data_IF_956390431351
#
_entry.id   IF_956390431351
#
_cell.length_a   1.000
_cell.length_b   1.000
_cell.length_c   1.000
_cell.angle_alpha   90.00
_cell.angle_beta   90.00
_cell.angle_gamma   90.00
#
_symmetry.space_group_name_H-M   'P 1'
#
loop_
_entity.id
_entity.type
_entity.pdbx_description
1 polymer ?
#
# COMPACT_ATOMS: atom_id res chain seq x y z
N UNK A 1 -13.67 -3.79 12.68
CA UNK A 1 -12.64 -3.78 14.35
C UNK A 1 -11.18 -3.12 13.78
N UNK A 2 -11.01 -2.05 14.09
CA UNK A 2 -9.35 -1.61 13.65
C UNK A 2 -8.94 -1.78 14.68
N UNK A 3 -8.01 -2.46 14.76
CA UNK A 3 -6.57 -2.26 15.45
C UNK A 3 -5.82 -1.29 15.09
N UNK A 4 -6.15 -0.11 16.41
CA UNK A 4 -4.75 1.10 15.84
C UNK A 4 -3.77 0.95 16.10
N UNK A 5 -3.29 -0.16 15.61
CA UNK A 5 -1.38 -0.51 15.99
C UNK A 5 -0.49 0.28 15.55
N UNK A 6 -1.62 1.41 14.59
CA UNK A 6 -0.35 2.18 14.25
C UNK A 6 0.01 3.62 14.61
N UNK A 7 0.94 3.61 15.19
CA UNK A 7 1.81 4.68 16.48
C UNK A 7 2.22 5.32 15.12
N UNK A 8 1.61 6.63 14.88
CA UNK A 8 1.74 7.81 14.06
C UNK A 8 1.81 9.33 15.16
N UNK A 9 3.35 9.13 15.35
CA UNK A 9 3.71 9.81 16.12
C UNK A 9 3.16 10.03 17.55
N UNK A 10 4.36 10.42 18.86
CA UNK A 10 4.69 11.48 19.37
C UNK A 10 4.70 10.58 20.83
N UNK A 11 4.99 9.09 21.07
CA UNK A 11 5.25 8.53 22.35
C UNK A 11 5.29 6.90 22.19
N UNK A 12 6.04 6.20 22.40
CA UNK A 12 5.85 4.66 22.47
C UNK A 12 4.63 4.43 24.19
N UNK A 13 3.81 4.17 23.72
CA UNK A 13 2.66 3.80 24.74
C UNK A 13 3.39 2.03 25.41
N UNK A 14 3.64 2.68 26.70
CA UNK A 14 4.35 1.20 26.99
C UNK A 14 3.69 1.00 28.42
N UNK A 15 3.00 1.58 29.10
CA UNK A 15 2.40 1.71 30.65
C UNK A 15 0.91 1.43 29.94
N UNK A 16 -0.22 0.70 31.10
CA UNK A 16 -1.48 0.50 30.92
C UNK A 16 -2.33 1.81 31.21
N UNK A 17 -1.51 2.99 32.12
CA UNK A 17 -1.92 4.06 32.50
C UNK A 17 -1.84 5.05 30.86
N UNK A 18 -0.75 5.25 29.83
CA UNK A 18 -0.93 5.72 28.77
C UNK A 18 -1.77 5.49 28.03
N UNK A 19 -1.73 4.03 28.02
CA UNK A 19 -3.02 3.18 27.16
C UNK A 19 -4.32 3.72 26.98
N UNK A 20 -5.08 3.83 28.47
CA UNK A 20 -6.16 4.24 29.36
C UNK A 20 -5.97 5.81 28.59
N UNK A 21 -5.29 6.88 28.97
CA UNK A 21 -5.47 8.43 28.32
C UNK A 21 -5.30 7.92 27.48
N UNK A 22 -4.63 7.62 26.27
CA UNK A 22 -4.73 7.66 24.76
C UNK A 22 -6.16 7.09 24.58
N UNK A 23 -6.56 6.23 25.02
CA UNK A 23 -8.40 5.87 24.61
C UNK A 23 -9.11 6.80 24.80
N UNK A 24 -8.94 7.47 26.00
CA UNK A 24 -9.77 8.85 26.10
C UNK A 24 -10.06 9.17 25.15
N UNK A 25 -8.53 10.24 24.76
CA UNK A 25 -8.50 10.58 23.57
C UNK A 25 -9.21 10.57 22.41
N UNK A 26 -8.86 8.74 22.15
CA UNK A 26 -9.43 8.57 20.77
C UNK A 26 -11.55 8.56 20.65
N UNK A 27 -11.85 8.20 21.86
CA UNK A 27 -13.41 8.14 22.41
C UNK A 27 -14.13 9.69 22.44
N UNK A 28 -12.95 10.78 22.72
CA UNK A 28 -13.38 11.70 22.72
C UNK A 28 -13.82 12.11 21.08
N UNK A 29 -12.84 11.35 20.50
CA UNK A 29 -12.94 11.82 19.01
C UNK A 29 -14.06 11.51 18.43
N UNK A 30 -14.26 9.99 18.70
CA UNK A 30 -15.65 9.22 17.89
C UNK A 30 -16.02 8.23 19.37
N UNK A 31 -16.80 8.37 19.94
CA UNK A 31 -17.33 7.38 21.11
C UNK A 31 -18.22 6.35 20.28
N UNK A 32 -18.39 6.83 18.86
CA UNK A 32 -19.38 5.29 18.14
C UNK A 32 -18.57 3.95 17.37
N UNK A 33 -16.99 4.12 17.87
CA UNK A 33 -15.94 3.39 17.59
C UNK A 33 -15.24 2.59 19.09
N UNK A 34 -15.32 1.02 18.68
CA UNK A 34 -14.48 0.27 20.38
C UNK A 34 -12.96 0.35 19.77
N UNK A 35 -12.77 1.41 20.54
CA UNK A 35 -10.97 1.22 20.59
C UNK A 35 -10.18 0.03 21.38
N UNK A 36 -9.56 -0.93 20.69
CA UNK A 36 -8.63 -1.61 21.65
C UNK A 36 -7.48 -1.15 21.20
N UNK A 37 -6.78 -1.14 22.48
CA UNK A 37 -5.46 -0.66 22.75
C UNK A 37 -4.46 -1.48 23.10
N UNK A 38 -3.38 -1.22 22.51
CA UNK A 38 -2.13 -2.33 22.73
C UNK A 38 -1.13 -1.54 23.42
N UNK A 39 -0.13 -2.57 24.22
CA UNK A 39 1.20 -1.69 24.69
C UNK A 39 2.18 -1.91 23.55
N UNK A 40 3.52 -1.24 23.76
CA UNK A 40 4.44 -1.41 23.13
C UNK A 40 5.82 -2.09 23.73
N UNK A 41 5.81 -3.18 23.45
CA UNK A 41 6.95 -4.49 23.37
C UNK A 41 8.48 -3.50 23.82
N UNK A 42 8.86 -3.19 25.32
CA UNK A 42 9.73 -2.14 25.62
C UNK A 42 10.36 -3.39 26.14
N UNK A 43 12.07 -3.42 26.11
CA UNK A 43 12.52 -3.75 27.64
C UNK A 43 12.32 -3.13 29.38
N UNK A 44 11.66 -2.45 29.58
CA UNK A 44 11.18 -1.84 30.27
C UNK A 44 10.11 -2.98 30.78
N UNK A 45 9.14 -3.46 30.18
CA UNK A 45 7.95 -4.45 30.24
C UNK A 45 7.94 -5.40 30.95
N UNK A 46 7.52 -5.79 32.02
CA UNK A 46 7.24 -6.54 32.90
C UNK A 46 5.72 -6.96 33.06
N UNK A 47 5.65 -8.76 33.63
CA UNK A 47 4.71 -9.35 33.31
C UNK A 47 3.92 -8.94 34.62
N UNK A 48 3.78 -8.12 35.51
CA UNK A 48 3.39 -7.49 36.41
C UNK A 48 2.48 -6.69 35.51
N UNK A 49 3.19 -5.72 34.49
CA UNK A 49 2.29 -4.50 34.14
C UNK A 49 1.12 -5.88 32.73
N UNK A 50 1.90 -6.43 32.19
CA UNK A 50 1.28 -7.06 31.19
C UNK A 50 -0.57 -7.88 32.40
N UNK A 51 0.04 -8.42 33.67
CA UNK A 51 -1.70 -8.72 34.51
C UNK A 51 -2.35 -7.43 34.60
N UNK A 52 -1.92 -6.61 34.84
CA UNK A 52 -2.17 -5.44 35.45
C UNK A 52 -3.20 -4.50 33.48
N UNK A 53 -2.59 -4.68 32.99
CA UNK A 53 -3.33 -4.35 31.41
C UNK A 53 -3.98 -4.79 30.78
N UNK A 54 -4.03 -6.04 31.36
CA UNK A 54 -5.34 -7.41 30.56
C UNK A 54 -6.19 -6.70 31.78
N UNK A 55 -6.37 -6.72 32.98
CA UNK A 55 -7.32 -6.28 34.01
C UNK A 55 -8.02 -4.59 33.69
N UNK A 56 -6.95 -4.06 33.06
CA UNK A 56 -7.92 -2.81 31.66
C UNK A 56 -8.35 -2.82 30.68
N UNK A 57 -8.68 -4.04 30.22
CA UNK A 57 -9.18 -4.02 29.29
C UNK A 57 -7.97 -4.33 28.02
N UNK A 58 -6.52 -3.99 28.13
CA UNK A 58 -5.59 -3.98 27.18
C UNK A 58 -5.46 -5.06 26.08
N UNK A 59 -5.72 -5.11 25.09
CA UNK A 59 -5.96 -6.06 23.70
C UNK A 59 -4.69 -7.24 23.91
N UNK A 60 -3.58 -6.48 23.64
CA UNK A 60 -2.35 -6.99 23.17
C UNK A 60 -1.13 -6.41 23.49
N UNK A 61 0.13 -6.69 22.92
CA UNK A 61 1.71 -6.04 23.04
C UNK A 61 1.88 -6.27 21.82
N UNK A 62 2.28 -5.07 20.67
CA UNK A 62 2.99 -4.83 19.43
C UNK A 62 4.18 -4.78 19.59
N UNK A 63 4.81 -6.04 19.10
CA UNK A 63 6.12 -5.94 18.92
C UNK A 63 7.15 -5.35 17.18
N UNK A 64 8.05 -4.46 17.88
CA UNK A 64 8.69 -3.60 16.41
C UNK A 64 10.37 -4.31 16.52
N UNK A 65 10.36 -4.76 15.59
CA UNK A 65 11.58 -5.32 15.52
C UNK A 65 13.18 -4.23 15.31
N UNK A 66 13.87 -3.76 15.34
CA UNK A 66 15.10 -2.73 15.23
C UNK A 66 15.17 -2.52 14.65
N UNK A 67 14.48 -1.47 14.02
CA UNK A 67 14.99 0.03 13.21
C UNK A 67 14.11 -0.79 11.48
N UNK A 68 13.39 -1.77 11.65
CA UNK A 68 12.81 -2.38 10.56
C UNK A 68 11.52 -1.08 10.00
N UNK A 69 11.24 0.05 10.83
CA UNK A 69 9.61 0.29 10.47
C UNK A 69 10.05 1.77 11.64
N UNK A 70 9.20 3.04 10.95
CA UNK A 70 9.19 4.28 11.83
C UNK A 70 9.22 3.81 13.34
N UNK A 71 9.80 4.42 13.90
CA UNK A 71 9.82 4.61 15.97
C UNK A 71 10.90 3.43 16.24
N UNK A 72 10.86 2.69 15.77
CA UNK A 72 11.45 1.37 16.10
C UNK A 72 13.37 1.41 16.51
N UNK A 73 14.05 2.30 16.95
CA UNK A 73 15.43 2.58 17.59
C UNK A 73 15.48 1.84 18.62
N UNK A 74 14.67 1.20 19.34
CA UNK A 74 14.73 0.55 20.47
C UNK A 74 14.31 -1.10 20.52
N UNK A 75 14.06 -1.22 18.85
CA UNK A 75 13.69 -2.92 18.63
C UNK A 75 14.66 -3.83 19.52
N UNK A 76 14.00 -5.01 18.86
CA UNK A 76 14.36 -6.42 19.21
C UNK A 76 15.79 -7.04 18.68
N UNK A 77 16.54 -7.92 19.50
CA UNK A 77 17.42 -8.65 18.72
C UNK A 77 17.47 -10.16 19.25
N UNK A 78 16.68 -10.30 20.00
CA UNK A 78 16.38 -11.88 20.46
C UNK A 78 15.03 -11.57 21.51
N UNK A 79 14.75 -12.42 21.31
CA UNK A 79 12.74 -12.51 21.97
C UNK A 79 13.42 -13.38 23.07
N UNK A 80 14.35 -14.11 23.43
CA UNK A 80 14.45 -14.69 24.97
C UNK A 80 14.40 -13.91 26.07
N UNK A 81 14.71 -12.92 25.93
CA UNK A 81 14.97 -11.88 27.14
C UNK A 81 12.92 -11.61 27.25
N UNK A 82 12.43 -11.53 26.65
CA UNK A 82 10.87 -10.89 26.85
C UNK A 82 10.21 -12.55 27.35
N UNK A 83 10.74 -13.34 27.45
CA UNK A 83 9.90 -14.89 27.72
C UNK A 83 9.42 -14.58 29.10
N UNK A 84 9.64 -13.97 29.94
CA UNK A 84 8.93 -13.65 31.11
C UNK A 84 7.50 -12.71 31.11
N UNK A 85 7.92 -11.84 30.20
CA UNK A 85 6.52 -11.22 29.36
C UNK A 85 5.58 -12.12 28.97
N UNK A 86 5.89 -12.99 28.12
CA UNK A 86 5.19 -14.28 26.95
C UNK A 86 4.25 -14.78 27.85
N UNK A 87 5.23 -15.56 28.78
CA UNK A 87 4.88 -16.56 29.90
C UNK A 87 3.36 -15.78 30.57
N UNK A 88 3.94 -14.73 30.92
CA UNK A 88 2.22 -13.64 31.36
C UNK A 88 1.39 -13.13 30.79
N UNK A 89 1.83 -13.13 29.10
CA UNK A 89 0.67 -12.42 28.02
C UNK A 89 0.34 -14.09 28.24
N UNK A 90 0.50 -14.92 27.57
CA UNK A 90 0.13 -16.44 27.66
C UNK A 90 -0.95 -16.94 28.81
N UNK A 91 -0.63 -16.59 29.92
CA UNK A 91 -1.25 -17.29 31.51
C UNK A 91 -2.83 -15.77 31.28
N UNK A 92 -2.67 -14.78 30.63
CA UNK A 92 -4.04 -14.14 30.95
C UNK A 92 -4.52 -14.07 29.49
N UNK A 93 -4.12 -14.68 28.79
CA UNK A 93 -4.54 -14.58 27.28
C UNK A 93 -5.22 -13.30 26.22
N UNK A 94 -3.48 -12.82 26.40
CA UNK A 94 -3.15 -11.80 25.87
C UNK A 94 -2.36 -11.67 24.31
N UNK A 95 -3.13 -10.94 23.47
CA UNK A 95 -2.46 -11.12 22.17
C UNK A 95 -0.72 -10.20 22.06
N UNK A 96 -0.39 -11.42 21.22
CA UNK A 96 1.01 -11.09 20.76
C UNK A 96 1.12 -10.12 19.25
N UNK A 97 1.04 -9.35 19.09
CA UNK A 97 0.97 -8.59 17.55
C UNK A 97 2.56 -9.03 17.12
N UNK A 98 2.97 -8.86 15.79
CA UNK A 98 4.71 -9.52 15.53
C UNK A 98 4.70 -8.25 14.54
N UNK A 99 5.50 -7.02 14.18
CA UNK A 99 5.89 -7.03 13.12
C UNK A 99 7.40 -7.98 12.59
N UNK A 100 6.53 -8.69 11.68
CA UNK A 100 7.30 -10.21 11.67
C UNK A 100 8.37 -9.80 10.25
N UNK A 101 9.32 -8.50 10.12
CA UNK A 101 11.06 -8.56 9.79
C UNK A 101 11.77 -8.36 11.00
N UNK A 102 12.93 -9.04 10.43
CA UNK A 102 14.39 -8.92 10.66
C UNK A 102 15.16 -7.89 10.22
N UNK A 103 16.35 -6.98 11.14
CA UNK A 103 16.81 -6.00 10.65
C UNK A 103 17.53 -6.30 9.26
N UNK A 104 17.55 -5.27 8.21
CA UNK A 104 18.28 -5.94 7.34
C UNK A 104 20.19 -5.52 7.77
N UNK A 105 20.89 -6.46 7.19
CA UNK A 105 22.31 -6.59 7.64
C UNK A 105 23.20 -7.50 6.17
N UNK A 106 23.99 -6.65 6.03
CA UNK A 106 25.09 -7.08 4.47
C UNK A 106 24.91 -8.54 4.81
N UNK A 107 26.11 -9.00 5.71
CA UNK A 107 26.88 -10.34 6.38
C UNK A 107 26.03 -11.33 6.08
N UNK A 108 24.87 -11.46 6.41
CA UNK A 108 23.80 -12.63 6.34
C UNK A 108 22.43 -12.02 5.16
N UNK A 109 22.85 -11.25 4.00
CA UNK A 109 22.88 -11.47 2.75
C UNK A 109 20.69 -11.18 3.44
N UNK A 110 20.98 -10.25 4.27
CA UNK A 110 19.18 -10.13 5.00
C UNK A 110 19.03 -8.45 4.09
N UNK A 111 17.72 -8.44 3.61
CA UNK A 111 17.38 -7.05 3.01
C UNK A 111 15.45 -6.88 3.20
N UNK A 112 15.26 -5.40 2.55
CA UNK A 112 13.97 -5.33 2.74
C UNK A 112 12.89 -6.25 2.05
N UNK A 113 13.13 -7.57 0.61
CA UNK A 113 12.81 -8.43 0.26
C UNK A 113 12.57 -9.30 0.87
N UNK A 114 13.65 -10.04 1.90
CA UNK A 114 13.96 -11.58 2.46
C UNK A 114 13.98 -11.28 4.04
N UNK A 115 13.34 -10.09 4.36
CA UNK A 115 13.28 -9.86 5.75
C UNK A 115 12.37 -11.01 6.80
N UNK A 116 10.94 -10.52 6.06
CA UNK A 116 10.40 -11.73 6.72
C UNK A 116 10.20 -12.82 6.36
N UNK A 117 10.65 -13.89 5.15
CA UNK A 117 10.84 -14.54 5.68
C UNK A 117 11.80 -15.25 6.47
N UNK A 118 13.16 -14.54 6.70
CA UNK A 118 14.04 -14.69 7.83
C UNK A 118 13.47 -14.47 8.92
N UNK A 119 12.47 -13.86 9.23
CA UNK A 119 11.46 -13.72 10.69
C UNK A 119 11.13 -15.17 10.85
N UNK A 120 10.41 -15.87 9.67
CA UNK A 120 9.25 -17.26 10.02
C UNK A 120 10.37 -18.10 11.31
N UNK A 121 11.58 -18.29 11.18
CA UNK A 121 11.64 -19.44 11.97
C UNK A 121 12.15 -18.65 14.03
N UNK A 122 11.95 -17.33 13.83
CA UNK A 122 11.03 -16.75 15.33
C UNK A 122 9.77 -16.98 15.55
N UNK A 123 9.15 -17.00 14.64
CA UNK A 123 7.30 -17.16 14.93
C UNK A 123 7.30 -18.61 15.19
N UNK A 124 7.86 -19.48 14.61
CA UNK A 124 7.88 -20.78 14.90
C UNK A 124 8.62 -21.19 16.32
N UNK A 125 9.65 -20.37 16.82
CA UNK A 125 9.95 -20.63 18.17
C UNK A 125 9.44 -20.38 19.24
N UNK A 126 9.09 -19.05 18.90
CA UNK A 126 7.82 -18.01 19.92
C UNK A 126 6.50 -19.56 20.16
N UNK A 127 6.49 -19.98 18.76
CA UNK A 127 4.98 -20.75 18.75
C UNK A 127 5.16 -21.99 19.87
N UNK A 128 6.66 -22.48 19.49
CA UNK A 128 6.89 -23.91 20.17
C UNK A 128 7.28 -23.82 21.76
N UNK A 129 7.63 -22.63 22.37
CA UNK A 129 7.86 -21.94 23.64
C UNK A 129 6.20 -21.71 24.41
N UNK A 130 5.02 -21.36 23.25
CA UNK A 130 4.09 -20.81 24.29
C UNK A 130 3.20 -21.19 23.69
N UNK A 131 2.69 -22.54 23.16
CA UNK A 131 1.79 -23.16 22.39
C UNK A 131 0.32 -22.36 22.20
N UNK A 132 0.35 -21.92 23.66
CA UNK A 132 -1.03 -21.61 24.07
C UNK A 132 -1.38 -19.73 24.07
N UNK A 133 0.01 -19.35 23.71
CA UNK A 133 0.15 -17.51 23.69
C UNK A 133 -0.65 -17.59 22.16
N UNK A 134 -1.55 -16.42 21.85
CA UNK A 134 -2.56 -16.09 20.94
C UNK A 134 -1.05 -15.03 20.19
N UNK A 135 -0.73 -15.02 19.27
CA UNK A 135 0.29 -14.52 18.30
C UNK A 135 -0.65 -13.89 16.69
N UNK A 136 -0.30 -12.70 16.54
CA UNK A 136 -1.16 -12.21 15.25
C UNK A 136 0.53 -11.66 14.31
N UNK A 137 0.98 -12.30 13.24
CA UNK A 137 1.93 -12.04 12.09
C UNK A 137 1.22 -10.98 11.42
N UNK A 138 1.34 -9.83 11.59
CA UNK A 138 0.64 -8.27 11.42
C UNK A 138 1.19 -8.28 9.42
N UNK A 139 0.56 -7.87 8.63
CA UNK A 139 0.39 -7.50 7.26
C UNK A 139 1.68 -7.96 6.61
N UNK A 140 1.43 -9.50 6.92
CA UNK A 140 1.86 -10.31 5.81
C UNK A 140 2.16 -9.76 4.59
N UNK A 141 3.45 -10.18 3.99
CA UNK A 141 3.77 -9.67 2.50
C UNK A 141 4.35 -10.86 1.60
N UNK A 142 4.44 -11.88 1.89
CA UNK A 142 5.08 -13.09 1.10
C UNK A 142 4.04 -14.60 1.37
N UNK A 143 4.34 -15.16 0.19
CA UNK A 143 3.79 -16.53 -0.09
C UNK A 143 4.24 -17.52 1.80
N UNK A 144 5.50 -17.15 2.17
CA UNK A 144 6.22 -17.86 2.89
C UNK A 144 5.30 -17.66 4.37
N UNK A 145 5.19 -16.46 4.73
CA UNK A 145 4.49 -16.30 5.94
C UNK A 145 2.82 -16.77 5.80
N UNK A 146 2.26 -16.58 4.82
CA UNK A 146 0.94 -17.77 4.52
C UNK A 146 1.14 -18.77 4.78
N UNK A 147 2.20 -19.83 4.40
CA UNK A 147 2.32 -21.20 4.29
C UNK A 147 2.78 -20.96 5.66
N UNK A 148 3.72 -20.27 6.21
CA UNK A 148 4.32 -20.64 7.81
C UNK A 148 2.87 -20.63 8.74
N UNK A 149 1.66 -19.73 8.83
CA UNK A 149 0.82 -19.26 9.35
C UNK A 149 -0.33 -20.59 9.34
N UNK A 150 -0.49 -21.35 8.26
CA UNK A 150 -1.19 -22.28 7.59
C UNK A 150 -0.75 -23.69 8.73
N UNK A 151 0.83 -23.70 8.67
CA UNK A 151 1.76 -24.80 9.12
C UNK A 151 1.08 -24.99 10.91
N UNK A 152 1.26 -23.57 11.38
CA UNK A 152 0.98 -23.37 12.62
C UNK A 152 -0.37 -23.64 13.86
N UNK A 153 -0.25 -23.62 14.74
CA UNK A 153 -1.51 -24.00 15.35
C UNK A 153 -2.34 -22.87 15.59
N UNK A 154 -3.98 -23.11 16.24
CA UNK A 154 -4.92 -22.51 16.25
C UNK A 154 -4.45 -20.86 16.83
N UNK A 155 -3.00 -20.60 17.42
CA UNK A 155 -3.10 -19.51 18.41
C UNK A 155 -2.53 -19.16 17.03
N UNK A 156 -2.31 -19.18 16.16
CA UNK A 156 -1.22 -18.08 14.90
C UNK A 156 -2.32 -17.91 13.99
N UNK A 157 -2.21 -16.20 13.74
CA UNK A 157 -3.02 -15.98 13.14
C UNK A 157 -2.46 -14.76 12.33
N UNK A 158 -2.68 -14.32 10.94
CA UNK A 158 -2.23 -13.14 9.85
C UNK A 158 -2.89 -12.13 9.87
N UNK A 159 -2.82 -10.79 9.66
CA UNK A 159 -3.41 -9.45 9.56
C UNK A 159 -2.87 -9.56 7.93
N UNK A 160 -3.48 -9.27 7.17
CA UNK A 160 -3.74 -8.64 5.65
C UNK A 160 -3.69 -7.11 5.51
N UNK A 161 -3.79 -6.46 4.73
CA UNK A 161 -3.65 -4.88 4.59
C UNK A 161 -4.65 -4.78 3.02
N UNK A 162 -5.08 -4.01 2.81
CA UNK A 162 -5.85 -3.53 1.43
C UNK A 162 -4.91 -3.61 0.55
N UNK A 163 -3.57 -2.53 0.67
CA UNK A 163 -2.56 -2.06 -0.23
C UNK A 163 -1.55 -3.59 -0.49
N UNK A 164 -1.48 -4.30 0.22
CA UNK A 164 -0.84 -5.44 -0.14
C UNK A 164 -1.24 -6.90 -1.02
N UNK A 165 -2.50 -6.72 -1.05
CA UNK A 165 -3.40 -7.06 -2.25
C UNK A 165 -3.49 -6.51 -3.45
N UNK A 166 -3.03 -5.49 -3.25
CA UNK A 166 -3.03 -4.66 -4.46
C UNK A 166 -1.53 -3.98 -4.98
N UNK A 167 -0.34 -3.87 -4.57
CA UNK A 167 0.96 -3.86 -4.82
C UNK A 167 1.89 -4.84 -4.96
N UNK A 168 2.48 -4.49 -5.59
CA UNK A 168 4.13 -5.51 -6.03
C UNK A 168 5.28 -4.34 -6.02
N UNK A 169 6.66 -4.62 -5.98
CA UNK A 169 7.52 -4.10 -5.99
C UNK A 169 7.75 -3.14 -6.89
N UNK A 170 7.58 -3.42 -7.96
CA UNK A 170 7.10 -2.51 -9.13
C UNK A 170 6.38 -0.94 -8.71
N UNK A 171 5.11 -1.59 -8.02
CA UNK A 171 5.05 -0.25 -7.10
C UNK A 171 4.83 0.62 -6.85
N UNK A 172 6.02 0.43 -5.75
CA UNK A 172 6.86 1.15 -4.96
C UNK A 172 7.86 1.54 -5.56
N UNK A 173 8.90 1.03 -5.86
CA UNK A 173 10.26 1.10 -6.03
C UNK A 173 10.30 2.43 -6.56
N UNK A 174 9.68 2.76 -7.51
CA UNK A 174 9.79 4.53 -8.10
C UNK A 174 8.71 5.42 -7.11
N UNK A 175 7.60 4.51 -6.01
CA UNK A 175 6.58 5.65 -5.96
C UNK A 175 6.35 5.61 -4.18
N UNK A 176 6.97 6.69 -3.62
CA UNK A 176 7.32 6.74 -2.64
C UNK A 176 5.88 6.75 -1.67
N UNK A 177 4.95 6.93 -2.50
CA UNK A 177 3.20 7.28 -1.99
C UNK A 177 3.09 5.87 -1.92
N UNK A 178 3.77 4.84 -2.74
CA UNK A 178 3.06 3.33 -2.29
C UNK A 178 4.96 2.78 -1.29
N UNK A 179 5.20 3.20 -0.91
CA UNK A 179 6.10 2.41 -0.13
C UNK A 179 5.37 2.27 1.69
N UNK A 180 5.19 1.02 1.94
CA UNK A 180 5.17 1.02 3.72
C UNK A 180 6.15 -0.43 4.09
N UNK A 181 6.19 -0.60 5.12
CA UNK A 181 6.79 -1.51 5.63
C UNK A 181 5.50 -2.82 6.72
N UNK A 182 6.32 -4.43 6.28
CA UNK A 182 7.06 -4.97 5.18
C UNK A 182 6.36 -4.11 3.68
N UNK A 183 7.59 -3.87 2.88
CA UNK A 183 7.31 -3.75 1.33
C UNK A 183 6.52 -4.60 0.69
N UNK A 184 6.02 -4.15 -0.31
CA UNK A 184 4.94 -4.94 -0.74
C UNK A 184 6.10 -6.09 -1.62
N UNK A 185 5.67 -7.46 -2.11
CA UNK A 185 6.57 -8.37 -2.23
C UNK A 185 6.55 -8.42 -3.62
N UNK A 186 6.82 -9.87 -4.73
CA UNK A 186 6.54 -9.98 -5.74
C UNK A 186 4.81 -10.39 -6.10
N UNK A 187 5.26 -10.78 -7.63
CA UNK A 187 3.44 -10.79 -8.35
C UNK A 187 3.10 -12.09 -7.33
N UNK A 188 3.38 -12.95 -7.46
CA UNK A 188 3.40 -14.50 -6.26
C UNK A 188 3.21 -14.42 -4.76
N UNK A 189 4.12 -13.56 -4.54
CA UNK A 189 3.82 -13.52 -3.07
C UNK A 189 1.94 -12.61 -2.85
N UNK A 190 1.90 -11.62 -3.83
CA UNK A 190 0.70 -10.99 -3.85
C UNK A 190 -0.74 -11.98 -4.19
N UNK A 191 -0.01 -12.79 -5.32
CA UNK A 191 -1.26 -14.27 -5.27
C UNK A 191 -1.79 -14.88 -3.98
N UNK A 192 -0.20 -15.36 -3.42
CA UNK A 192 -0.90 -16.10 -2.35
C UNK A 192 -1.63 -15.26 -1.10
N UNK A 193 -1.34 -13.80 -1.07
CA UNK A 193 -2.08 -12.85 -0.19
C UNK A 193 -4.00 -13.53 -0.54
N UNK A 194 -4.08 -13.49 -1.76
CA UNK A 194 -4.72 -13.49 -2.40
C UNK A 194 -5.76 -14.70 -2.20
N UNK A 195 -4.90 -15.63 -2.81
CA UNK A 195 -5.64 -17.18 -2.68
C UNK A 195 -6.04 -17.54 -1.39
N UNK A 196 -5.30 -17.38 -0.14
CA UNK A 196 -5.62 -17.43 1.01
C UNK A 196 -6.90 -16.77 1.44
N UNK A 197 -7.18 -15.16 1.20
CA UNK A 197 -8.43 -14.94 1.20
C UNK A 197 -9.43 -15.50 0.43
N UNK A 198 -9.45 -16.03 -0.62
CA UNK A 198 -10.30 -17.19 -1.88
C UNK A 198 -10.83 -18.15 -1.03
N UNK A 199 -10.02 -19.30 -0.20
CA UNK A 199 -9.53 -19.97 0.65
C UNK A 199 -10.64 -20.43 1.96
N UNK A 200 -10.57 -18.56 2.07
CA UNK A 200 -11.94 -18.40 2.80
C UNK A 200 -11.56 -18.95 4.76
N UNK A 201 -9.54 -18.72 4.79
CA UNK A 201 -9.02 -18.97 5.96
C UNK A 201 -9.40 -18.67 7.45
N UNK A 202 -9.97 -19.10 8.34
CA UNK A 202 -10.14 -18.10 9.55
C UNK A 202 -9.40 -17.49 10.21
N UNK A 203 -8.22 -17.79 10.13
CA UNK A 203 -6.96 -17.37 10.74
C UNK A 203 -6.27 -15.82 10.00
N UNK A 204 -6.84 -15.54 8.91
CA UNK A 204 -6.50 -13.89 7.71
C UNK A 204 -7.90 -13.60 7.80
N UNK A 205 -7.53 -12.31 8.42
CA UNK A 205 -8.30 -11.48 8.83
C UNK A 205 -7.98 -9.94 8.54
N UNK A 206 -8.82 -8.78 7.84
CA UNK A 206 -7.98 -7.50 7.67
C UNK A 206 -7.68 -6.86 8.61
N UNK A 207 -6.54 -6.47 8.52
CA UNK A 207 -5.56 -5.56 9.25
C UNK A 207 -5.36 -4.13 8.41
N UNK A 208 -5.56 -2.72 8.38
CA UNK A 208 -5.66 -2.30 7.80
C UNK A 208 -3.79 -1.48 6.95
N UNK A 209 -2.80 -1.67 8.50
CA UNK A 209 -1.89 -1.30 8.45
C UNK A 209 -2.04 0.36 8.07
N UNK A 210 -3.65 1.54 7.82
CA UNK A 210 -3.65 2.74 7.92
C UNK A 210 -2.67 3.16 8.68
N UNK A 211 -1.61 3.92 7.56
CA UNK A 211 0.02 4.72 8.26
C UNK A 211 -0.28 6.25 7.70
N UNK A 212 -1.18 6.97 8.09
CA UNK A 212 -0.94 8.35 7.55
C UNK A 212 0.21 9.20 7.83
N UNK A 213 1.26 9.61 6.68
CA UNK A 213 1.92 10.45 6.91
C UNK A 213 2.14 12.12 6.41
N UNK A 214 2.33 13.19 6.53
CA UNK A 214 2.10 14.32 6.17
C UNK A 214 2.83 14.03 4.70
N UNK A 215 2.23 14.79 3.39
CA UNK A 215 2.93 15.17 2.07
C UNK A 215 4.30 15.20 2.17
N UNK A 216 5.12 16.05 2.81
CA UNK A 216 5.95 16.20 2.94
C UNK A 216 7.20 15.25 3.55
N UNK A 217 6.36 14.25 4.20
CA UNK A 217 7.70 12.95 4.51
C UNK A 217 7.73 12.12 3.44
N UNK A 218 6.32 11.96 2.61
CA UNK A 218 6.27 10.91 1.29
C UNK A 218 7.22 11.47 0.07
N UNK A 219 6.99 12.79 0.12
CA UNK A 219 7.68 13.45 -1.25
C UNK A 219 8.93 13.62 -2.00
N UNK A 220 9.49 13.43 -0.54
CA UNK A 220 11.34 13.87 -0.46
C UNK A 220 11.77 13.00 0.69
N UNK A 221 12.20 12.09 -0.38
CA UNK A 221 13.31 11.20 0.67
C UNK A 221 14.96 12.63 0.11
N UNK A 222 15.60 12.73 0.83
CA UNK A 222 17.00 13.47 0.79
C UNK A 222 17.95 12.34 1.50
N UNK A 223 18.93 12.66 0.95
CA UNK A 223 20.10 11.83 1.57
C UNK A 223 20.34 11.31 2.75
N UNK A 224 20.13 12.53 3.92
CA UNK A 224 19.98 12.20 5.35
C UNK A 224 18.38 12.01 5.66
N UNK A 225 17.50 11.70 4.71
CA UNK A 225 15.80 11.62 5.26
C UNK A 225 15.28 10.83 4.59
N UNK A 226 15.24 9.95 4.72
CA UNK A 226 14.28 8.49 3.78
C UNK A 226 12.74 8.83 4.18
N UNK A 227 12.58 8.49 2.90
CA UNK A 227 10.91 8.85 3.06
C UNK A 227 10.39 7.55 3.92
N UNK A 228 8.99 8.47 4.18
CA UNK A 228 8.17 8.23 5.12
C UNK A 228 7.49 6.68 5.20
N UNK A 229 7.61 5.30 5.59
CA UNK A 229 7.08 4.26 5.42
C UNK A 229 5.46 4.20 5.75
N UNK A 230 4.89 3.91 4.61
CA UNK A 230 3.06 4.04 5.02
C UNK A 230 1.94 4.29 4.67
N UNK A 231 0.95 3.33 3.82
CA UNK A 231 0.07 3.74 3.37
C UNK A 231 -0.98 4.32 4.00
N UNK A 232 -1.88 5.06 4.08
CA UNK A 232 -2.84 6.24 4.56
C UNK A 232 -4.39 4.98 3.82
N UNK A 233 -4.96 4.24 4.33
CA UNK A 233 -6.22 3.80 3.74
C UNK A 233 -8.03 4.01 4.43
N UNK A 234 -7.40 4.31 5.79
CA UNK A 234 -8.70 4.43 6.41
C UNK A 234 -9.64 5.19 5.90
N UNK A 235 -10.16 6.34 5.01
CA UNK A 235 -10.74 6.83 4.47
C UNK A 235 -12.01 5.97 3.19
N UNK A 236 -11.17 4.95 3.15
CA UNK A 236 -11.69 4.39 1.59
C UNK A 236 -11.70 2.75 2.02
N UNK A 237 -11.41 2.16 3.46
CA UNK A 237 -10.83 1.04 3.36
C UNK A 237 -11.87 -0.18 3.57
N UNK A 238 -12.94 0.09 3.69
CA UNK A 238 -13.98 -1.11 3.44
C UNK A 238 -14.50 -0.77 1.75
N UNK A 239 -14.60 0.27 1.13
CA UNK A 239 -14.73 0.04 -0.30
C UNK A 239 -13.30 -0.45 -1.26
N UNK A 240 -12.54 0.02 -0.74
CA UNK A 240 -11.15 -0.30 -1.03
C UNK A 240 -10.95 -1.67 -1.10
N UNK A 241 -11.46 -2.56 -0.04
CA UNK A 241 -10.96 -3.95 0.26
C UNK A 241 -12.11 -4.70 -0.43
N UNK A 242 -13.78 -4.19 -0.75
CA UNK A 242 -14.32 -5.07 -1.19
C UNK A 242 -14.23 -5.20 -3.06
N UNK A 243 -13.59 -3.51 -2.99
CA UNK A 243 -13.18 -3.49 -5.24
C UNK A 243 -12.22 -4.53 -5.18
N UNK A 244 -11.03 -4.66 -4.07
CA UNK A 244 -10.19 -5.79 -4.46
C UNK A 244 -10.35 -7.22 -4.42
N UNK A 245 -11.35 -7.74 -3.16
CA UNK A 245 -12.09 -8.80 -3.36
C UNK A 245 -13.01 -9.26 -4.57
N UNK A 246 -13.49 -8.05 -5.21
CA UNK A 246 -14.61 -8.29 -6.64
C UNK A 246 -13.43 -9.14 -7.11
N UNK A 247 -12.15 -7.75 -7.54
CA UNK A 247 -11.14 -7.81 -8.63
C UNK A 247 -10.50 -9.33 -9.29
N UNK A 248 -10.47 -10.14 -7.97
CA UNK A 248 -10.20 -11.38 -7.76
C UNK A 248 -11.42 -12.25 -7.61
N UNK A 249 -12.29 -12.50 -7.61
CA UNK A 249 -13.54 -12.88 -7.01
C UNK A 249 -13.69 -14.09 -5.82
N UNK A 250 -13.55 -12.99 -4.90
CA UNK A 250 -13.71 -13.45 -3.42
C UNK A 250 -14.49 -12.60 -2.74
N UNK A 251 -15.80 -11.45 -3.39
CA UNK A 251 -16.72 -10.79 -2.70
C UNK A 251 -17.54 -11.15 -1.72
N UNK A 252 -17.64 -12.79 -1.98
CA UNK A 252 -18.48 -13.27 -0.85
C UNK A 252 -17.49 -13.57 0.45
N UNK A 253 -16.23 -13.38 0.61
CA UNK A 253 -15.40 -13.64 1.63
C UNK A 253 -15.04 -12.23 2.49
N UNK A 254 -16.20 -11.16 2.06
CA UNK A 254 -15.87 -10.12 2.79
C UNK A 254 -16.27 -9.80 4.23
N UNK A 255 -17.56 -10.60 4.44
CA UNK A 255 -17.60 -10.73 5.88
C UNK A 255 -16.99 -11.18 6.87
N UNK A 256 -16.50 -12.51 5.96
CA UNK A 256 -15.65 -12.78 6.97
C UNK A 256 -14.04 -12.39 7.28
N UNK A 257 -13.58 -12.13 5.78
CA UNK A 257 -11.91 -11.25 5.97
C UNK A 257 -12.28 -9.92 6.77
N UNK A 258 -13.33 -8.67 6.77
CA UNK A 258 -13.75 -7.73 7.44
C UNK A 258 -13.94 -7.61 9.12
N UNK A 259 -14.80 -9.03 9.08
CA UNK A 259 -15.28 -8.97 10.42
C UNK A 259 -15.37 -10.25 11.40
N UNK A 260 -15.41 -11.09 10.37
CA UNK A 260 -16.01 -12.47 11.63
C UNK A 260 -14.67 -13.06 12.06
N UNK A 261 -13.34 -12.83 11.01
CA UNK A 261 -12.61 -13.90 11.60
C UNK A 261 -11.72 -13.17 12.59
N UNK A 262 -11.41 -12.04 12.26
CA UNK A 262 -10.72 -11.12 13.35
C UNK A 262 -11.27 -11.36 14.93
N UNK A 263 -12.67 -10.78 14.53
CA UNK A 263 -13.35 -10.55 15.65
C UNK A 263 -13.25 -12.27 16.43
N UNK A 264 -13.30 -13.12 16.26
CA UNK A 264 -13.33 -14.96 16.66
C UNK A 264 -12.01 -14.45 16.74
N UNK A 265 -10.75 -14.52 16.56
CA UNK A 265 -9.75 -14.72 16.85
C UNK A 265 -9.14 -13.65 18.66
N UNK A 266 -10.05 -12.42 18.46
CA UNK A 266 -9.83 -11.69 19.32
C UNK A 266 -11.03 -11.72 20.01
N UNK A 267 -11.76 -12.87 20.46
CA UNK A 267 -12.88 -12.90 21.42
C UNK A 267 -13.81 -12.01 21.91
N UNK A 268 -14.01 -10.99 20.02
CA UNK A 268 -15.21 -10.22 20.20
C UNK A 268 -16.22 -10.26 19.60
N UNK A 269 -17.34 -10.50 20.50
CA UNK A 269 -18.38 -11.02 20.51
C UNK A 269 -19.70 -9.87 19.76
N UNK A 270 -20.39 -9.93 19.25
CA UNK A 270 -21.21 -8.74 18.51
C UNK A 270 -22.59 -9.02 19.90
N UNK A 271 -22.99 -7.72 19.99
CA UNK A 271 -24.19 -7.82 20.34
C UNK A 271 -25.39 -8.19 19.50
N UNK A 272 -26.48 -8.60 19.92
CA UNK A 272 -27.28 -8.66 18.89
C UNK A 272 -27.98 -7.87 17.88
N UNK A 273 -28.32 -6.77 18.00
CA UNK A 273 -28.80 -5.83 17.63
C UNK A 273 -27.63 -4.59 17.40
N UNK A 274 -26.32 -5.53 16.78
CA UNK A 274 -25.13 -4.81 16.12
C UNK A 274 -25.47 -4.14 14.76
N UNK A 275 -24.94 -2.86 14.49
CA UNK A 275 -25.25 -2.09 13.48
C UNK A 275 -24.83 -2.94 12.75
N UNK A 276 -25.36 -2.96 11.20
CA UNK A 276 -24.92 -3.33 9.89
C UNK A 276 -24.45 -2.48 8.92
N UNK A 277 -23.26 -2.62 8.38
CA UNK A 277 -22.49 -1.76 7.19
C UNK A 277 -22.88 -2.27 6.17
N UNK A 278 -23.74 -1.43 5.21
CA UNK A 278 -24.06 -2.29 3.90
C UNK A 278 -23.64 -1.65 2.56
N UNK A 279 -22.46 -2.01 1.64
CA UNK A 279 -21.58 -1.44 0.71
C UNK A 279 -22.92 -1.57 -0.39
N UNK A 280 -22.71 -0.18 -1.26
CA UNK A 280 -23.08 -0.30 -2.69
C UNK A 280 -22.22 -0.10 -3.77
N UNK A 281 -21.95 -0.48 -4.88
CA UNK A 281 -21.77 -0.11 -5.91
C UNK A 281 -21.81 0.88 -6.26
N UNK A 282 -21.25 2.30 -6.37
CA UNK A 282 -21.49 3.59 -6.66
C UNK A 282 -20.92 4.12 -8.27
N UNK A 283 -20.52 4.81 -8.98
CA UNK A 283 -20.27 4.88 -10.26
C UNK A 283 -19.26 6.57 -9.79
N UNK A 284 -19.30 6.93 -8.60
CA UNK A 284 -18.52 7.79 -7.87
C UNK A 284 -17.19 7.58 -8.10
N UNK A 285 -16.18 8.09 -8.39
CA UNK A 285 -14.48 8.16 -8.42
C UNK A 285 -13.96 8.57 -7.09
N UNK A 286 -13.44 7.67 -5.94
CA UNK A 286 -12.43 7.55 -4.81
C UNK A 286 -12.13 9.49 -5.14
N UNK A 287 -12.04 9.91 -3.70
CA UNK A 287 -11.46 11.50 -3.58
C UNK A 287 -9.74 11.08 -3.88
N UNK A 288 -8.91 12.26 -3.99
CA UNK A 288 -7.71 11.51 -4.69
C UNK A 288 -6.93 12.28 -3.74
N UNK A 289 -7.63 13.41 -2.64
CA UNK A 289 -6.80 14.50 -1.61
C UNK A 289 -7.71 14.32 -0.58
N UNK A 290 -7.61 14.15 0.69
CA UNK A 290 -8.35 14.29 2.15
C UNK A 290 -7.44 15.40 2.77
N UNK A 291 -8.03 16.94 3.25
CA UNK A 291 -7.38 17.43 4.19
C UNK A 291 -7.78 16.79 5.80
N UNK A 292 -6.88 17.37 6.29
CA UNK A 292 -7.44 17.04 8.17
C UNK A 292 -8.45 18.11 8.45
N UNK A 293 -9.15 18.83 7.66
CA UNK A 293 -10.25 19.58 7.59
C UNK A 293 -11.26 18.65 7.23
N UNK A 294 -11.33 17.94 5.78
CA UNK A 294 -12.10 16.88 5.45
C UNK A 294 -12.51 15.86 6.71
N UNK A 295 -11.50 15.55 7.68
CA UNK A 295 -11.51 14.67 8.68
C UNK A 295 -12.09 14.39 10.26
N UNK A 296 -11.41 15.70 10.33
CA UNK A 296 -11.52 15.81 11.97
C UNK A 296 -11.80 17.62 12.15
N UNK A 297 -12.63 18.45 11.25
CA UNK A 297 -13.31 19.52 11.17
C UNK A 297 -12.51 21.27 12.14
N UNK A 298 -11.44 21.93 10.84
CA UNK A 298 -10.53 22.92 11.49
C UNK A 298 -9.28 22.34 13.13
N UNK A 299 -8.51 21.93 12.38
CA UNK A 299 -7.37 21.51 13.24
C UNK A 299 -6.17 20.64 12.37
N UNK A 300 -5.03 21.62 12.04
CA UNK A 300 -3.95 20.73 11.23
C UNK A 300 -4.18 20.47 9.25
N UNK A 301 -3.06 19.97 8.95
CA UNK A 301 -2.71 20.38 7.48
C UNK A 301 -3.11 19.23 6.76
N UNK A 302 -3.17 19.16 4.74
CA UNK A 302 -3.46 18.48 4.08
C UNK A 302 -3.00 17.17 4.29
N UNK A 303 -3.52 15.80 3.82
CA UNK A 303 -3.10 14.70 2.76
C UNK A 303 -3.64 14.43 1.57
N UNK A 304 -2.90 13.89 0.78
CA UNK A 304 -3.22 13.10 -0.18
C UNK A 304 -3.06 11.70 -0.39
N UNK A 305 -3.28 11.35 -2.08
CA UNK A 305 -3.64 9.91 -1.97
C UNK A 305 -2.73 9.83 -3.26
N UNK A 306 -2.25 8.75 -3.64
CA UNK A 306 -1.92 8.45 -5.33
C UNK A 306 -2.85 7.29 -5.14
N UNK A 307 -3.17 7.46 -6.79
CA UNK A 307 -4.57 6.42 -7.44
C UNK A 307 -3.81 5.25 -7.55
N UNK A 308 -4.67 4.11 -6.41
CA UNK A 308 -4.79 2.87 -6.57
C UNK A 308 -5.88 2.74 -8.06
N UNK A 309 -5.15 3.11 -9.09
CA UNK A 309 -5.73 2.81 -10.67
C UNK A 309 -4.68 1.33 -10.68
N UNK A 310 -5.80 0.64 -10.56
CA UNK A 310 -5.62 -1.36 -11.72
C UNK A 310 -4.93 -0.78 -13.00
N UNK A 311 -4.02 -0.86 -13.78
CA UNK A 311 -3.46 -1.15 -15.12
C UNK A 311 -4.65 -0.81 -16.10
N UNK A 312 -4.66 0.05 -16.95
CA UNK A 312 -5.15 0.78 -17.96
C UNK A 312 -5.61 -0.35 -19.17
N UNK A 313 -6.27 -1.20 -18.63
CA UNK A 313 -7.30 -1.89 -20.24
C UNK A 313 -8.09 -1.30 -20.27
N UNK A 314 -7.78 -0.55 -21.36
CA UNK A 314 -8.96 0.33 -22.75
C UNK A 314 -9.73 -0.73 -23.43
N UNK A 315 -11.38 -0.65 -23.49
CA UNK A 315 -11.94 -0.83 -24.34
C UNK A 315 -13.92 -0.65 -23.70
N UNK A 316 -14.85 0.14 -24.05
CA UNK A 316 -15.90 0.25 -24.14
C UNK A 316 -16.43 -0.63 -25.29
N UNK A 317 -18.01 -1.10 -24.48
CA UNK A 317 -18.96 -1.46 -25.41
C UNK A 317 -19.61 -0.25 -25.75
N UNK A 318 -19.99 -0.30 -27.15
CA UNK A 318 -20.75 0.47 -28.02
C UNK A 318 -22.28 -0.43 -27.27
N UNK A 319 -23.16 0.32 -26.77
CA UNK A 319 -24.43 0.40 -27.54
C UNK A 319 -25.71 1.56 -27.05
N UNK A 320 -26.12 2.61 -27.70
CA UNK A 320 -27.63 3.45 -27.61
C UNK A 320 -27.56 3.81 -26.22
N UNK A 321 -27.09 5.60 -26.79
CA UNK A 321 -27.36 6.65 -26.05
C UNK A 321 -28.64 7.19 -26.77
N UNK A 322 -29.80 7.07 -26.44
CA UNK A 322 -31.22 8.35 -27.20
C UNK A 322 -30.61 9.39 -27.13
N UNK A 323 -30.52 10.26 -28.08
CA UNK A 323 -30.68 11.51 -28.39
C UNK A 323 -31.10 12.64 -27.22
N UNK A 324 -30.05 13.45 -26.62
CA UNK A 324 -30.46 14.72 -25.85
C UNK A 324 -28.92 15.73 -26.56
N UNK A 325 -29.51 16.59 -27.61
CA UNK A 325 -29.05 17.44 -27.79
C UNK A 325 -29.40 18.62 -27.10
N UNK A 326 -28.19 19.55 -26.64
CA UNK A 326 -28.44 20.88 -25.89
C UNK A 326 -27.33 22.05 -26.42
N UNK A 327 -28.22 23.09 -26.91
CA UNK A 327 -27.74 24.13 -27.45
C UNK A 327 -26.98 25.04 -26.21
N UNK A 328 -25.80 25.38 -26.90
CA UNK A 328 -25.29 26.45 -26.36
C UNK A 328 -25.32 27.75 -27.11
N UNK A 329 -25.89 28.75 -26.34
CA UNK A 329 -26.10 29.94 -26.09
C UNK A 329 -24.20 31.25 -25.92
N UNK A 330 -23.95 31.12 -27.29
CA UNK A 330 -23.04 32.06 -27.17
C UNK A 330 -22.97 33.57 -26.70
N UNK A 331 -22.48 33.84 -26.16
CA UNK A 331 -22.12 35.07 -25.35
C UNK A 331 -21.46 35.33 -25.90
N UNK A 332 -20.33 36.33 -26.97
CA UNK A 332 -18.98 36.87 -27.28
C UNK A 332 -18.71 37.99 -26.38
N UNK A 333 -17.94 38.25 -25.78
CA UNK A 333 -17.13 39.53 -26.33
C UNK A 333 -15.87 39.21 -26.57
N UNK A 334 -15.36 39.53 -27.81
CA UNK A 334 -13.49 38.72 -28.32
C UNK A 334 -12.89 40.23 -27.69
N UNK A 335 -11.79 39.98 -27.67
CA UNK A 335 -10.49 40.79 -28.31
C UNK A 335 -9.61 39.99 -29.00
N UNK A 336 -9.64 40.07 -30.24
CA UNK A 336 -9.19 39.64 -31.34
C UNK A 336 -7.64 40.16 -31.57
N UNK A 337 -6.74 39.61 -31.65
CA UNK A 337 -5.09 40.14 -31.90
C UNK A 337 -5.19 39.67 -33.35
N UNK A 338 -5.11 39.98 -34.07
CA UNK A 338 -5.28 40.10 -35.70
C UNK A 338 -3.97 39.28 -36.17
N UNK A 339 -3.13 38.51 -35.68
CA UNK A 339 -1.98 37.82 -35.79
C UNK A 339 -1.50 36.59 -35.54
N UNK A 340 -3.43 36.48 -34.46
CA UNK A 340 -3.22 35.01 -34.22
C UNK A 340 -3.10 33.63 -35.17
N UNK A 341 -3.92 34.48 -35.96
CA UNK A 341 -4.36 33.43 -37.50
C UNK A 341 -2.88 33.53 -38.24
N UNK A 342 -2.44 34.36 -38.27
CA UNK A 342 -1.28 33.89 -39.27
C UNK A 342 -0.49 33.06 -38.68
N UNK A 343 -0.26 33.72 -37.48
CA UNK A 343 0.94 32.54 -36.59
C UNK A 343 0.43 31.13 -36.08
N UNK A 344 -0.32 30.89 -36.21
CA UNK A 344 -1.41 28.78 -36.60
C UNK A 344 -0.88 28.73 -37.80
N UNK A 345 -1.15 29.57 -39.06
CA UNK A 345 -1.17 28.49 -40.24
C UNK A 345 0.44 28.36 -40.56
N UNK A 346 1.00 29.19 -39.84
CA UNK A 346 2.93 29.39 -40.13
C UNK A 346 3.40 27.67 -39.00
N UNK A 347 2.52 27.79 -38.41
CA UNK A 347 3.08 26.86 -37.37
C UNK A 347 2.25 25.10 -37.36
N UNK A 348 0.95 25.12 -38.37
CA UNK A 348 1.00 24.12 -38.93
C UNK A 348 1.57 23.47 -40.46
N UNK A 349 2.20 24.56 -40.89
CA UNK A 349 2.73 24.46 -42.09
C UNK A 349 4.16 23.55 -42.17
N UNK A 350 4.90 24.68 -40.80
CA UNK A 350 5.97 23.66 -40.07
C UNK A 350 6.01 22.02 -39.29
N UNK A 351 4.81 22.09 -39.16
CA UNK A 351 4.42 20.33 -38.73
C UNK A 351 4.35 19.87 -39.46
N UNK A 352 3.60 20.41 -40.58
CA UNK A 352 3.91 19.12 -41.94
C UNK A 352 5.02 19.29 -42.45
N UNK A 353 6.05 20.04 -42.92
CA UNK A 353 7.10 20.12 -42.80
C UNK A 353 8.34 18.92 -42.00
N UNK A 354 8.00 18.92 -40.71
CA UNK A 354 8.80 18.08 -40.18
C UNK A 354 8.02 16.69 -39.85
N UNK A 355 7.00 16.50 -40.07
CA UNK A 355 6.01 15.07 -41.02
C UNK A 355 6.72 14.29 -42.23
N UNK A 356 7.29 15.52 -43.06
CA UNK A 356 7.81 14.84 -44.43
C UNK A 356 9.22 14.46 -44.15
N UNK A 357 10.01 15.50 -43.35
CA UNK A 357 11.43 15.21 -43.39
C UNK A 357 11.60 13.96 -42.43
N UNK A 358 10.92 12.98 -41.43
CA UNK A 358 11.05 12.26 -40.88
C UNK A 358 10.10 10.81 -41.70
N UNK A 359 9.28 11.15 -42.33
CA UNK A 359 9.00 9.70 -43.79
C UNK A 359 10.20 9.71 -43.92
N UNK A 360 10.99 10.74 -44.44
CA UNK A 360 12.41 10.47 -45.42
C UNK A 360 13.25 9.56 -45.02
N UNK A 361 13.27 10.10 -43.59
CA UNK A 361 14.49 9.50 -42.49
C UNK A 361 14.12 7.92 -42.12
N UNK A 362 12.86 7.70 -42.32
CA UNK A 362 12.24 6.40 -42.15
C UNK A 362 12.92 5.01 -43.12
N UNK A 363 13.73 5.15 -44.44
CA UNK A 363 13.88 4.72 -45.52
C UNK A 363 14.94 4.89 -46.10
N UNK A 364 16.52 5.25 -44.87
CA UNK A 364 18.02 5.31 -45.51
C UNK A 364 18.11 4.24 -44.07
N UNK A 365 18.58 2.92 -45.05
CA UNK A 365 19.25 2.12 -43.91
C UNK A 365 20.54 2.52 -42.80
N UNK A 366 20.60 2.44 -41.67
CA UNK A 366 21.24 2.92 -40.45
C UNK A 366 21.50 1.51 -40.44
N UNK A 367 22.59 0.63 -40.61
CA UNK A 367 22.98 -0.56 -39.73
C UNK A 367 22.88 -0.43 -37.77
N UNK A 368 22.30 -1.20 -37.59
CA UNK A 368 21.80 -0.72 -35.82
C UNK A 368 23.61 -1.00 -35.24
N UNK A 369 24.36 -1.50 -35.34
CA UNK A 369 25.64 -1.22 -34.66
C UNK A 369 26.05 0.38 -34.73
N UNK A 370 26.11 0.91 -35.68
CA UNK A 370 26.60 2.61 -35.39
C UNK A 370 25.11 3.17 -34.71
N UNK A 371 23.74 2.87 -35.07
CA UNK A 371 22.88 3.91 -33.72
C UNK A 371 23.06 3.65 -32.24
N UNK A 372 23.57 1.63 -32.03
CA UNK A 372 24.03 1.73 -30.93
C UNK A 372 25.10 2.49 -30.50
N UNK A 373 25.90 2.43 -31.44
CA UNK A 373 27.25 3.31 -31.09
C UNK A 373 27.35 4.34 -30.88
N UNK A 374 26.29 5.41 -31.24
CA UNK A 374 26.21 6.65 -31.27
C UNK A 374 25.38 7.20 -30.05
N UNK A 375 24.38 6.13 -29.57
CA UNK A 375 23.84 6.07 -28.30
C UNK A 375 24.98 5.94 -27.31
N UNK A 376 25.64 5.10 -27.29
CA UNK A 376 26.27 4.81 -26.33
C UNK A 376 27.13 5.49 -25.81
N UNK A 377 28.03 6.21 -27.32
CA UNK A 377 28.83 7.65 -27.26
C UNK A 377 28.10 8.62 -26.48
N UNK A 378 27.15 8.67 -26.15
CA UNK A 378 25.99 10.16 -26.02
C UNK A 378 26.20 10.04 -24.61
N UNK A 379 25.65 9.02 -23.76
CA UNK A 379 25.58 8.47 -23.00
C UNK A 379 27.36 8.44 -22.07
N UNK A 380 28.11 8.09 -23.09
CA UNK A 380 29.14 8.49 -22.26
C UNK A 380 29.71 9.80 -22.02
N UNK A 381 28.91 10.53 -22.98
CA UNK A 381 29.58 11.71 -23.05
C UNK A 381 28.45 12.77 -21.95
N UNK A 382 27.60 12.06 -22.06
CA UNK A 382 26.67 12.55 -20.74
C UNK A 382 26.75 12.36 -19.09
N UNK A 383 27.49 10.84 -18.99
CA UNK A 383 28.15 10.71 -17.79
C UNK A 383 29.11 11.61 -17.56
N UNK A 384 30.28 11.89 -18.53
CA UNK A 384 31.75 13.14 -17.97
C UNK A 384 30.68 14.65 -18.09
N UNK A 385 29.89 14.83 -18.46
CA UNK A 385 29.50 16.27 -18.24
C UNK A 385 28.73 16.49 -16.69
N UNK A 386 29.42 17.07 -15.99
CA UNK A 386 29.32 17.25 -14.80
C UNK A 386 28.36 18.71 -14.47
N UNK A 387 28.18 19.47 -15.83
CA UNK A 387 27.05 20.73 -15.84
C UNK A 387 25.66 20.43 -15.45
N UNK A 388 24.75 21.18 -14.74
CA UNK A 388 23.31 20.86 -14.21
C UNK A 388 23.18 20.91 -15.70
N UNK A 389 21.77 19.98 -16.14
CA UNK A 389 21.13 20.37 -17.15
C UNK A 389 19.94 21.26 -17.19
N UNK A 390 20.43 22.01 -18.32
CA UNK A 390 19.38 23.01 -19.05
C UNK A 390 17.74 22.24 -19.27
N UNK A 391 16.97 23.48 -19.14
CA UNK A 391 15.30 22.90 -18.93
C UNK A 391 14.94 21.92 -20.23
N UNK A 392 16.12 22.86 -21.71
CA UNK A 392 16.19 22.55 -23.09
C UNK A 392 16.46 21.09 -23.20
N UNK A 393 17.34 21.07 -22.53
CA UNK A 393 18.35 19.60 -22.15
C UNK A 393 17.35 18.22 -21.93
N UNK A 394 17.05 18.95 -20.76
CA UNK A 394 16.21 17.73 -20.15
C UNK A 394 14.62 17.04 -21.04
N UNK A 395 14.53 18.45 -21.19
CA UNK A 395 13.22 18.03 -22.77
C UNK A 395 13.62 17.25 -23.20
N UNK A 396 14.37 17.29 -23.83
CA UNK A 396 15.11 16.35 -25.22
C UNK A 396 15.20 15.05 -25.18
N UNK A 397 15.53 14.83 -23.61
CA UNK A 397 16.05 13.07 -22.85
C UNK A 397 14.78 12.98 -22.67
N UNK A 398 13.65 13.72 -22.20
CA UNK A 398 12.69 12.77 -22.07
C UNK A 398 11.55 12.51 -23.37
N UNK A 399 11.88 13.31 -24.73
CA UNK A 399 11.52 12.87 -25.23
C UNK A 399 12.00 11.73 -26.22
N UNK A 400 13.13 11.62 -26.15
CA UNK A 400 14.12 10.68 -26.73
C UNK A 400 13.40 9.06 -25.80
N UNK A 401 13.21 9.26 -24.44
CA UNK A 401 12.77 7.89 -23.85
C UNK A 401 11.22 7.29 -24.13
N UNK A 402 10.46 8.46 -24.23
CA UNK A 402 9.19 8.43 -24.76
C UNK A 402 9.09 7.49 -25.92
N UNK A 403 9.91 7.89 -27.26
CA UNK A 403 10.31 7.03 -28.07
C UNK A 403 10.90 5.64 -27.72
N UNK A 404 11.80 5.60 -27.49
CA UNK A 404 12.47 3.88 -26.81
C UNK A 404 11.32 3.27 -26.25
N UNK A 405 10.66 3.82 -25.30
CA UNK A 405 9.36 2.98 -25.00
C UNK A 405 8.16 2.39 -25.72
N UNK A 406 7.81 3.84 -27.11
CA UNK A 406 7.30 3.03 -27.92
C UNK A 406 7.57 1.90 -29.05
N UNK A 407 8.67 1.87 -28.89
CA UNK A 407 9.18 0.82 -29.81
C UNK A 407 9.29 -0.39 -29.52
N UNK A 408 9.39 -0.42 -27.57
CA UNK A 408 10.02 -1.34 -27.11
C UNK A 408 7.69 -2.25 -27.01
N UNK A 409 7.25 -1.27 -26.85
CA UNK A 409 5.42 -1.85 -26.68
C UNK A 409 5.37 -2.10 -28.30
N UNK A 410 6.02 -1.64 -29.50
CA UNK A 410 5.64 -2.30 -30.54
C UNK A 410 6.53 -3.86 -31.00
N UNK A 411 7.56 -3.93 -30.60
CA UNK A 411 8.34 -4.92 -30.30
C UNK A 411 6.73 -6.42 -29.50
N UNK A 412 6.82 -6.22 -28.55
CA UNK A 412 5.95 -6.71 -27.88
C UNK A 412 4.88 -7.22 -28.29
N UNK A 413 4.11 -6.37 -28.83
CA UNK A 413 2.30 -6.54 -29.82
C UNK A 413 3.06 -7.47 -31.14
N UNK A 414 4.31 -7.51 -31.60
CA UNK A 414 4.82 -8.19 -32.73
C UNK A 414 5.24 -9.74 -32.55
N UNK A 415 5.13 -9.74 -31.20
CA UNK A 415 5.44 -11.41 -30.35
C UNK A 415 4.48 -11.90 -30.05
N UNK A 416 3.56 -11.47 -30.00
CA UNK A 416 2.45 -12.59 -29.54
C UNK A 416 1.83 -12.79 -28.21
N UNK A 417 2.58 -12.28 -27.22
CA UNK A 417 2.60 -12.45 -25.59
C UNK A 417 1.24 -12.15 -25.12
N UNK A 418 -0.42 -12.18 -25.03
CA UNK A 418 -1.16 -12.38 -24.66
C UNK A 418 -2.24 -13.23 -24.60
N UNK A 419 -3.66 -13.95 -24.57
CA UNK A 419 -4.27 -14.86 -25.30
C UNK A 419 -5.27 -15.32 -23.88
N UNK A 420 -6.48 -14.56 -23.86
CA UNK A 420 -7.97 -15.42 -23.48
C UNK A 420 -8.34 -14.71 -22.00
N UNK A 421 -9.17 -14.29 -21.63
CA UNK A 421 -10.72 -14.42 -21.72
C UNK A 421 -11.87 -14.18 -20.75
N UNK A 422 -12.90 -13.69 -20.89
CA UNK A 422 -14.47 -13.96 -20.52
C UNK A 422 -14.76 -13.38 -18.93
N UNK A 423 -15.92 -12.83 -18.65
CA UNK A 423 -16.88 -11.87 -18.04
C UNK A 423 -17.75 -13.22 -17.37
N UNK A 424 -18.55 -12.58 -15.84
CA UNK A 424 -19.82 -12.67 -15.54
C UNK A 424 -19.83 -12.25 -14.46
N UNK A 425 -21.17 -11.75 -13.94
CA UNK A 425 -21.37 -10.50 -12.64
C UNK A 425 -22.12 -11.04 -11.40
N UNK A 426 -21.92 -11.08 -10.27
CA UNK A 426 -23.18 -10.78 -8.93
C UNK A 426 -22.85 -9.89 -7.77
N UNK A 427 -23.43 -9.16 -7.56
CA UNK A 427 -23.64 -7.95 -6.40
C UNK A 427 -23.64 -8.71 -4.91
N UNK A 428 -23.30 -8.36 -3.99
CA UNK A 428 -23.68 -8.64 -2.37
C UNK A 428 -23.67 -7.57 -1.49
N UNK A 429 -24.52 -8.25 -0.51
CA UNK A 429 -24.71 -7.34 0.68
C UNK A 429 -24.18 -7.67 2.04
N UNK A 430 -23.37 -6.69 2.49
CA UNK A 430 -22.38 -6.67 3.76
C UNK A 430 -23.47 -6.09 5.02
#
# INVERSE_FOLDING_TARGET
MLLLGVQVGICNVTTTEQALAYKQTLEAIDPRIEYMMTLYLSPELTPDEIRKAKGAGIAGVKSYPRGVTTNSDSGIESYEVYYPVFEAMQEVDMVLNLHGEIPSEARTNTCVLNAEPQFLPHLRKLHAAFPRLRIVLEHATTRAAVECVKELGDTVACSITAHHLALTVDDWAGQSWNFCKPVAKYPDDREALRDIIKEGHPRFFLGSDSAPHPPSSKSNAMPDSPCAAGVYTSPILLPLVAHLLESFGALDRLADFVSNNGRRFYKKELPVAAPVVKLRRSPETVRTQWTLDDIYGNKLDNWKFSNLTSGTSSRSPKRTARNLRLRFKRTTTQTRDPNAAARLQKLYAGLEELKKENRDKEVRDLNQAQWNQEILGAIERMQKDTRPLTPETFKQLSEALVHLAAFVEGEERRYGLNQTLEDESHGVSV
#
